data_IF_414574323219
#
_entry.id   IF_414574323219
#
_cell.length_a   1.000
_cell.length_b   1.000
_cell.length_c   1.000
_cell.angle_alpha   90.00
_cell.angle_beta   90.00
_cell.angle_gamma   90.00
#
_symmetry.space_group_name_H-M   'P 1'
#
loop_
_entity.id
_entity.type
_entity.pdbx_description
1 polymer ?
#
# COMPACT_ATOMS: atom_id res chain seq x y z
N UNK A 1 11.65 -23.54 9.84
CA UNK A 1 12.89 -22.86 9.79
C UNK A 1 13.72 -22.38 10.42
N UNK A 2 14.76 -23.09 10.30
CA UNK A 2 16.14 -23.11 11.11
C UNK A 2 16.42 -21.67 11.83
N UNK A 3 15.47 -20.48 12.23
CA UNK A 3 15.98 -19.61 12.54
C UNK A 3 16.66 -18.93 11.84
N UNK A 4 16.73 -18.64 10.19
CA UNK A 4 17.40 -18.37 9.40
C UNK A 4 17.27 -16.88 9.24
N UNK A 5 17.91 -15.93 9.55
CA UNK A 5 17.33 -14.80 9.75
C UNK A 5 16.94 -13.56 8.20
N UNK A 6 17.69 -14.88 6.96
CA UNK A 6 17.53 -14.62 5.53
C UNK A 6 16.45 -15.22 5.11
N UNK A 7 15.03 -15.65 6.04
CA UNK A 7 14.47 -16.05 5.53
C UNK A 7 12.98 -15.65 6.91
N UNK A 8 12.24 -14.31 6.96
CA UNK A 8 11.41 -14.01 7.31
C UNK A 8 10.01 -14.75 7.14
N UNK A 9 9.68 -15.24 8.41
CA UNK A 9 8.10 -15.89 8.31
C UNK A 9 7.52 -14.86 9.54
N UNK A 10 6.23 -14.25 9.29
CA UNK A 10 5.37 -14.02 9.93
C UNK A 10 4.61 -15.05 10.89
N UNK A 11 4.78 -15.37 11.68
CA UNK A 11 4.20 -16.52 12.10
C UNK A 11 2.68 -16.57 12.57
N UNK A 12 2.72 -15.00 13.08
CA UNK A 12 1.43 -14.31 13.47
C UNK A 12 1.25 -12.96 14.03
N UNK A 13 0.16 -12.48 14.34
CA UNK A 13 0.14 -11.30 14.99
C UNK A 13 -0.25 -11.21 15.75
N UNK A 14 -0.27 -10.55 16.88
CA UNK A 14 -0.82 -10.37 18.02
C UNK A 14 -1.74 -9.22 18.05
N UNK A 15 -3.26 -8.80 18.22
CA UNK A 15 -3.87 -7.47 18.42
C UNK A 15 -3.40 -7.15 19.85
N UNK A 16 -3.23 -5.88 19.81
CA UNK A 16 -3.44 -5.18 21.01
C UNK A 16 -4.52 -4.26 20.97
N UNK A 17 -5.86 -4.89 22.31
CA UNK A 17 -6.78 -4.32 21.97
C UNK A 17 -7.30 -2.64 22.53
N UNK A 18 -5.56 -1.86 22.68
CA UNK A 18 -5.80 -0.60 22.93
C UNK A 18 -5.83 0.09 21.55
N UNK A 19 -5.44 -0.97 20.77
CA UNK A 19 -5.34 0.33 19.18
C UNK A 19 -5.90 -0.89 18.11
N UNK A 20 -6.65 0.07 17.21
CA UNK A 20 -6.78 -0.29 16.05
C UNK A 20 -5.88 -1.45 15.14
N UNK A 21 -6.57 -2.79 14.69
CA UNK A 21 -6.17 -3.10 13.62
C UNK A 21 -5.72 -2.73 12.59
N UNK A 22 -4.97 -2.87 11.76
CA UNK A 22 -4.34 -2.03 10.24
C UNK A 22 -5.10 -2.97 9.63
N UNK A 23 -5.50 -4.52 9.38
CA UNK A 23 -5.55 -5.27 9.08
C UNK A 23 -7.32 -5.87 9.80
N UNK A 24 -8.34 -5.55 9.08
CA UNK A 24 -10.01 -6.31 9.34
C UNK A 24 -10.45 -7.02 8.74
N UNK A 25 -11.35 -7.63 8.89
CA UNK A 25 -11.96 -8.55 7.87
C UNK A 25 -12.62 -7.92 6.62
N UNK A 26 -12.66 -6.34 7.17
CA UNK A 26 -13.32 -5.72 6.11
C UNK A 26 -12.09 -5.27 4.69
N UNK A 27 -10.54 -5.33 5.35
CA UNK A 27 -9.92 -5.47 4.57
C UNK A 27 -8.70 -6.59 4.12
N UNK A 28 -9.37 -7.28 4.24
CA UNK A 28 -8.17 -8.50 4.51
C UNK A 28 -7.33 -9.18 3.12
N UNK A 29 -8.43 -8.31 1.90
CA UNK A 29 -7.27 -8.75 0.78
C UNK A 29 -6.06 -7.24 0.46
N UNK A 30 -6.22 -6.29 1.33
CA UNK A 30 -5.00 -5.18 1.42
C UNK A 30 -4.17 -5.56 2.52
N UNK A 31 -2.84 -5.78 1.43
CA UNK A 31 -1.91 -5.94 2.18
C UNK A 31 -1.07 -4.52 1.93
N UNK A 32 -0.51 -3.90 3.52
CA UNK A 32 -0.12 -2.72 3.55
C UNK A 32 1.12 -3.19 4.17
N UNK A 33 2.65 -2.16 3.67
CA UNK A 33 3.30 -1.68 4.45
C UNK A 33 3.44 -0.44 4.40
N UNK A 34 3.24 0.08 6.41
CA UNK A 34 2.87 1.12 6.27
C UNK A 34 4.17 1.67 7.72
N UNK A 35 5.21 3.10 7.53
CA UNK A 35 5.82 3.68 8.45
C UNK A 35 4.92 4.59 9.07
N UNK A 36 5.62 5.14 10.17
CA UNK A 36 5.16 6.26 11.18
C UNK A 36 5.02 8.08 10.12
N UNK A 37 5.94 7.80 9.35
CA UNK A 37 6.09 9.04 8.33
C UNK A 37 4.57 8.96 6.98
N UNK A 38 3.93 7.85 7.09
CA UNK A 38 2.98 7.53 6.30
C UNK A 38 3.47 7.13 4.98
N UNK A 39 4.77 7.20 4.68
CA UNK A 39 5.48 6.47 3.41
C UNK A 39 4.69 4.43 3.36
N UNK A 40 3.96 4.33 2.37
CA UNK A 40 3.27 3.35 2.06
C UNK A 40 3.55 2.22 0.78
N UNK A 41 3.39 0.96 0.97
CA UNK A 41 3.28 -0.30 0.13
C UNK A 41 2.50 -0.80 -0.11
N UNK A 42 1.17 -0.12 -0.74
CA UNK A 42 -0.40 -1.15 -0.49
C UNK A 42 -0.56 -2.04 -1.77
N UNK A 43 -0.65 -3.30 -1.37
CA UNK A 43 -0.96 -4.55 -2.50
C UNK A 43 -2.55 -4.22 -2.38
N UNK A 44 -3.87 -4.40 -3.04
CA UNK A 44 -4.53 -5.00 -3.27
C UNK A 44 -5.13 -5.95 -4.55
N UNK A 45 -5.51 -7.26 -3.17
CA UNK A 45 -5.96 -8.02 -4.11
C UNK A 45 -7.15 -8.51 -4.09
N UNK A 46 -8.17 -7.64 -4.50
CA UNK A 46 -9.41 -8.04 -4.61
C UNK A 46 -10.12 -8.25 -6.14
N UNK A 47 -10.07 -9.37 -6.75
CA UNK A 47 -10.08 -9.73 -7.66
C UNK A 47 -10.97 -8.87 -8.91
N UNK A 48 -10.35 -8.69 -9.98
CA UNK A 48 -11.01 -7.65 -10.70
C UNK A 48 -10.65 -6.18 -10.46
N UNK A 49 -10.31 -5.83 -9.58
CA UNK A 49 -10.15 -4.48 -9.04
C UNK A 49 -8.31 -4.20 -8.05
N UNK A 50 -7.74 -5.08 -8.57
CA UNK A 50 -6.44 -5.49 -8.54
C UNK A 50 -5.38 -3.99 -8.56
N UNK A 51 -4.73 -3.62 -7.27
CA UNK A 51 -3.94 -2.47 -7.77
C UNK A 51 -2.82 -2.64 -6.57
N UNK A 52 -1.58 -2.08 -7.05
CA UNK A 52 -0.77 -1.58 -6.28
C UNK A 52 -0.09 -0.25 -6.03
N UNK A 53 0.26 0.28 -5.00
CA UNK A 53 0.06 1.88 -4.70
C UNK A 53 1.57 1.74 -3.68
N UNK A 54 2.40 3.02 -4.30
CA UNK A 54 3.72 2.77 -3.63
C UNK A 54 3.54 4.61 -3.36
N UNK A 55 3.85 5.02 -2.13
CA UNK A 55 3.75 6.93 -1.77
C UNK A 55 4.49 7.22 -0.75
N UNK A 56 4.76 8.19 -0.78
CA UNK A 56 4.98 9.21 0.71
C UNK A 56 4.27 10.68 0.45
N UNK A 57 4.26 10.90 1.44
CA UNK A 57 3.86 12.49 1.58
C UNK A 57 4.51 13.61 1.12
N UNK A 58 5.85 13.27 0.86
CA UNK A 58 6.63 14.36 0.27
C UNK A 58 5.97 14.66 -0.95
N UNK A 59 6.50 16.05 -1.28
CA UNK A 59 5.93 16.76 -2.81
C UNK A 59 4.47 16.72 -2.94
N UNK A 60 3.14 16.39 -1.71
CA UNK A 60 1.73 16.69 -1.66
C UNK A 60 1.06 14.99 -2.43
N UNK A 61 1.83 14.23 -1.73
CA UNK A 61 1.41 12.87 -1.93
C UNK A 61 2.10 11.91 -3.28
N UNK A 62 3.74 12.41 -3.27
CA UNK A 62 4.26 11.95 -4.45
C UNK A 62 4.00 10.26 -4.55
N UNK A 63 3.59 9.67 -5.59
CA UNK A 63 3.18 7.94 -5.49
C UNK A 63 3.39 7.68 -7.06
N UNK A 64 3.35 6.24 -6.99
CA UNK A 64 3.00 5.31 -8.09
C UNK A 64 1.87 4.49 -7.77
N UNK A 65 0.67 4.56 -8.89
CA UNK A 65 -0.31 3.85 -8.32
C UNK A 65 -0.44 2.90 -9.84
N UNK A 66 -0.75 1.85 -9.81
CA UNK A 66 -0.68 0.53 -11.01
C UNK A 66 -2.27 -0.12 -10.64
N UNK A 67 -2.63 -0.40 -12.02
CA UNK A 67 -4.04 -1.29 -11.87
C UNK A 67 -5.31 -0.81 -11.78
N UNK A 68 -5.96 -1.23 -10.68
CA UNK A 68 -7.37 -0.57 -10.74
C UNK A 68 -7.41 0.92 -9.64
N UNK A 69 -7.39 2.29 -9.97
CA UNK A 69 -6.72 2.77 -9.29
C UNK A 69 -8.11 3.82 -8.73
N UNK A 70 -7.87 3.41 -7.61
CA UNK A 70 -9.08 4.26 -6.30
C UNK A 70 -8.97 5.80 -5.81
N UNK A 71 -9.88 6.37 -5.44
CA UNK A 71 -9.90 7.36 -4.28
C UNK A 71 -9.55 7.14 -2.76
N UNK A 72 -10.40 8.16 -2.25
CA UNK A 72 -10.04 7.86 -0.65
C UNK A 72 -10.88 7.32 -0.18
N UNK A 73 -12.39 7.56 -0.70
CA UNK A 73 -13.35 6.22 -0.81
C UNK A 73 -13.56 5.09 -1.10
N UNK A 74 -12.33 4.36 -2.02
CA UNK A 74 -12.67 3.04 -2.64
C UNK A 74 -13.23 3.29 -3.88
N UNK A 75 -13.66 4.42 -4.40
CA UNK A 75 -14.68 4.67 -5.60
C UNK A 75 -13.02 4.46 -6.58
N UNK A 76 -14.01 3.89 -7.62
CA UNK A 76 -12.79 3.85 -9.00
C UNK A 76 -12.60 5.59 -9.54
N UNK A 77 -11.52 5.68 -9.84
CA UNK A 77 -11.15 6.78 -11.16
C UNK A 77 -10.23 6.78 -11.50
N UNK A 78 -9.63 5.69 -12.18
CA UNK A 78 -9.09 5.51 -13.40
C UNK A 78 -8.84 3.77 -13.27
N UNK A 79 -7.74 3.22 -14.61
CA UNK A 79 -7.15 2.15 -14.73
C UNK A 79 -5.89 2.55 -15.72
N UNK A 80 -5.03 1.37 -15.36
CA UNK A 80 -3.81 1.86 -15.90
C UNK A 80 -2.63 2.13 -14.83
N UNK A 81 -2.02 2.91 -15.20
CA UNK A 81 -1.00 3.30 -14.08
C UNK A 81 -0.93 5.28 -14.17
N UNK A 82 -0.85 5.10 -12.89
CA UNK A 82 -0.43 6.94 -12.71
C UNK A 82 0.98 7.42 -11.94
N UNK A 83 1.43 8.09 -12.19
CA UNK A 83 2.92 8.79 -11.50
C UNK A 83 2.45 9.68 -11.13
N UNK A 84 2.43 10.62 -9.77
CA UNK A 84 1.74 11.74 -9.66
C UNK A 84 2.72 11.88 -8.61
N UNK A 85 3.20 13.54 -8.94
CA UNK A 85 3.78 14.55 -7.74
C UNK A 85 3.58 16.10 -7.99
N UNK A 86 3.17 16.86 -6.59
CA UNK A 86 2.84 18.14 -6.73
C UNK A 86 4.50 18.60 -7.09
N UNK A 87 5.56 17.75 -6.52
CA UNK A 87 6.97 18.64 -7.43
C UNK A 87 7.29 18.44 -8.87
N UNK A 88 8.56 18.56 -8.94
CA UNK A 88 9.38 17.97 -10.29
C UNK A 88 9.51 16.61 -10.67
N UNK A 89 9.14 16.06 -11.77
CA UNK A 89 9.39 14.67 -11.72
C UNK A 89 10.30 14.39 -13.17
N UNK A 90 11.33 13.68 -12.60
CA UNK A 90 11.86 13.75 -13.99
C UNK A 90 11.99 11.80 -14.60
N UNK A 91 11.81 11.64 -15.46
CA UNK A 91 11.84 10.27 -16.39
C UNK A 91 13.61 10.23 -17.20
N UNK A 92 14.44 9.26 -17.48
CA UNK A 92 15.36 9.04 -17.80
C UNK A 92 15.49 7.86 -18.36
N UNK A 93 15.82 7.64 -20.03
CA UNK A 93 15.79 6.50 -20.41
C UNK A 93 17.47 6.12 -21.04
#
# INVERSE_FOLDING_TARGET
>A
EEGNPDRPYIAGVKHDSAHTDHVTIQNYKRNVLRTPANNKIRLDDERGKEHIKVSTEYGGKSQLNLGHLVDAGKEQRGEGFELRTDLWGAVRA
#
